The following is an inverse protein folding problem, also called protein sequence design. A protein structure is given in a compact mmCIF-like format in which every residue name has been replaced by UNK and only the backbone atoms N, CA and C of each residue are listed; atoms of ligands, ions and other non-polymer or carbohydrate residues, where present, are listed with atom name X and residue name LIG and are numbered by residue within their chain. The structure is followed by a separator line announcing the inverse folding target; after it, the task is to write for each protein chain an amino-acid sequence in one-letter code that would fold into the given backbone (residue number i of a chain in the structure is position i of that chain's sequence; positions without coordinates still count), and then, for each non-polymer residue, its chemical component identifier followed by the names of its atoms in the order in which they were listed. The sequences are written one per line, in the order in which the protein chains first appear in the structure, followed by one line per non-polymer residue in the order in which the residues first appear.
data_IF_192728152913
#
_entry.id   IF_192728152913
#
_cell.length_a   1.000
_cell.length_b   1.000
_cell.length_c   1.000
_cell.angle_alpha   90.00
_cell.angle_beta   90.00
_cell.angle_gamma   90.00
#
_symmetry.space_group_name_H-M   'P 1'
#
loop_
_entity.id
_entity.type
_entity.pdbx_description
1 polymer ?
#
# COMPACT_ATOMS: atom_id res chain seq x y z
N UNK A 1 13.77 83.91 41.85
CA UNK A 1 13.38 82.83 41.68
C UNK A 1 14.36 81.58 42.16
N UNK A 2 13.90 80.89 43.35
CA UNK A 2 14.60 79.81 44.00
C UNK A 2 15.75 79.23 42.96
N UNK A 3 16.81 78.64 43.40
CA UNK A 3 17.16 78.27 44.78
C UNK A 3 17.93 76.94 44.51
N UNK A 4 19.25 77.17 44.94
CA UNK A 4 20.59 76.43 45.04
C UNK A 4 20.73 74.91 45.38
N UNK A 5 22.22 74.83 44.46
CA UNK A 5 23.25 74.03 44.89
C UNK A 5 23.05 72.59 45.72
N UNK A 6 24.31 71.66 44.86
CA UNK A 6 25.14 71.65 45.99
C UNK A 6 25.03 69.73 46.17
N UNK A 7 26.57 69.34 45.57
CA UNK A 7 27.38 68.23 46.91
C UNK A 7 27.23 66.55 45.89
N UNK A 8 28.31 66.60 45.38
CA UNK A 8 29.06 65.08 45.67
C UNK A 8 28.94 63.93 47.33
N UNK A 9 29.34 62.92 47.41
CA UNK A 9 30.53 62.49 47.39
C UNK A 9 30.48 60.92 47.10
N UNK A 10 31.79 60.60 46.76
CA UNK A 10 32.13 59.22 46.56
C UNK A 10 32.14 58.53 47.60
N UNK A 11 31.77 57.05 47.30
CA UNK A 11 32.43 56.13 48.45
C UNK A 11 33.54 55.10 47.42
N UNK A 12 34.60 54.97 47.62
CA UNK A 12 35.07 53.50 47.54
C UNK A 12 35.05 52.73 48.47
N UNK A 13 35.34 50.97 48.34
CA UNK A 13 35.83 50.30 49.22
C UNK A 13 35.23 49.16 48.94
N UNK A 14 35.28 47.54 48.92
CA UNK A 14 36.97 47.30 49.02
C UNK A 14 36.88 46.02 48.64
N UNK A 15 38.02 45.64 47.67
CA UNK A 15 38.49 44.31 47.51
C UNK A 15 38.69 43.48 48.98
N UNK A 16 37.85 42.49 49.39
CA UNK A 16 37.95 41.43 50.47
C UNK A 16 38.27 40.09 49.67
N UNK A 17 39.59 39.13 49.22
CA UNK A 17 39.57 37.95 49.08
C UNK A 17 38.57 37.21 50.26
N UNK A 18 37.90 36.49 49.12
CA UNK A 18 38.09 35.11 50.11
C UNK A 18 38.20 34.19 49.44
N UNK A 19 38.91 32.95 49.79
CA UNK A 19 39.79 31.71 50.23
C UNK A 19 39.28 30.89 48.77
N UNK A 20 40.64 30.69 48.05
CA UNK A 20 40.57 29.82 47.02
C UNK A 20 39.78 28.18 46.66
N UNK A 21 38.80 27.66 48.19
CA UNK A 21 38.84 26.58 48.54
C UNK A 21 37.27 26.21 48.61
N UNK A 22 36.35 26.44 48.12
CA UNK A 22 35.54 26.03 47.99
C UNK A 22 34.92 25.37 47.15
N UNK A 23 34.90 23.75 47.40
CA UNK A 23 34.52 22.75 46.66
C UNK A 23 33.48 22.54 46.53
N UNK A 24 32.58 23.24 45.62
CA UNK A 24 31.05 22.99 45.13
C UNK A 24 31.29 21.05 44.61
N UNK A 25 30.41 20.36 45.33
CA UNK A 25 30.33 18.78 44.53
C UNK A 25 29.84 19.42 43.58
N UNK A 26 30.92 19.41 41.95
CA UNK A 26 29.85 18.68 40.98
C UNK A 26 29.17 17.69 41.14
N UNK A 27 27.72 17.58 40.99
CA UNK A 27 26.73 16.79 40.61
C UNK A 27 27.27 16.05 39.13
N UNK A 28 28.20 15.06 39.44
CA UNK A 28 28.06 14.24 37.60
C UNK A 28 26.54 14.10 37.69
N UNK A 29 26.16 14.50 36.57
CA UNK A 29 25.10 13.71 36.09
C UNK A 29 25.09 12.70 35.78
N UNK A 30 24.96 11.57 36.37
CA UNK A 30 25.14 10.42 36.15
C UNK A 30 24.45 10.31 34.33
N UNK A 31 25.51 9.79 33.37
CA UNK A 31 24.83 9.61 32.32
C UNK A 31 23.63 9.19 31.87
N UNK A 32 22.39 10.04 31.81
CA UNK A 32 20.74 9.10 31.37
C UNK A 32 21.28 8.03 30.34
N UNK A 33 21.21 6.97 31.26
CA UNK A 33 21.35 5.75 30.45
C UNK A 33 20.38 5.78 29.26
N UNK A 34 21.07 4.68 27.90
CA UNK A 34 20.72 5.43 26.78
C UNK A 34 19.75 4.41 26.24
N UNK A 35 18.69 4.23 27.50
CA UNK A 35 17.29 3.12 27.42
C UNK A 35 16.28 3.69 26.28
N UNK A 36 17.07 5.37 25.49
CA UNK A 36 16.28 5.75 24.51
C UNK A 36 16.55 5.03 23.28
N UNK A 37 17.55 4.57 23.09
CA UNK A 37 18.27 4.60 21.55
C UNK A 37 18.11 3.05 21.63
N UNK A 38 18.25 2.27 22.80
CA UNK A 38 17.68 0.94 23.35
C UNK A 38 16.88 0.38 22.44
N UNK A 39 15.68 1.28 23.21
CA UNK A 39 14.30 0.80 22.76
C UNK A 39 13.89 1.04 21.59
N UNK A 40 14.17 2.00 21.18
CA UNK A 40 14.14 2.55 19.52
C UNK A 40 14.84 1.02 18.33
N UNK A 41 16.25 0.74 18.74
CA UNK A 41 16.59 -0.56 18.06
C UNK A 41 15.54 -1.55 18.31
N UNK A 42 15.19 -2.02 19.40
CA UNK A 42 14.19 -3.01 19.76
C UNK A 42 13.36 -3.04 18.69
N UNK A 43 12.75 -1.91 19.01
CA UNK A 43 10.99 -1.59 17.87
C UNK A 43 11.54 -1.34 16.52
N UNK A 44 12.85 -0.96 15.80
CA UNK A 44 12.90 -1.17 15.02
C UNK A 44 13.26 -2.62 14.34
N UNK A 45 14.13 -3.21 15.53
CA UNK A 45 14.37 -5.10 15.09
C UNK A 45 12.72 -5.78 15.21
N UNK A 46 11.86 -5.19 15.78
CA UNK A 46 10.34 -5.89 15.84
C UNK A 46 9.76 -5.55 14.67
N UNK A 47 9.70 -4.62 14.08
CA UNK A 47 9.15 -3.96 12.66
C UNK A 47 9.70 -4.48 11.80
N UNK A 48 11.17 -4.39 11.80
CA UNK A 48 11.74 -5.50 10.47
C UNK A 48 11.47 -6.88 10.54
N UNK A 49 11.47 -7.77 11.87
CA UNK A 49 10.97 -8.82 12.02
C UNK A 49 9.98 -9.32 11.43
N UNK A 50 8.57 -8.64 11.90
CA UNK A 50 7.22 -8.07 10.92
C UNK A 50 7.47 -8.17 9.83
N UNK A 51 7.96 -7.35 9.35
CA UNK A 51 8.16 -6.76 7.79
C UNK A 51 8.53 -8.16 6.99
N UNK A 52 9.77 -9.01 7.37
CA UNK A 52 10.20 -10.17 6.82
C UNK A 52 8.86 -11.16 6.92
N UNK A 53 8.61 -11.31 7.79
CA UNK A 53 7.14 -12.14 8.28
C UNK A 53 6.17 -12.17 7.20
N UNK A 54 5.54 -10.66 6.86
CA UNK A 54 4.79 -10.53 6.09
C UNK A 54 5.21 -10.70 4.79
N UNK A 55 6.38 -10.43 4.04
CA UNK A 55 6.96 -10.78 2.91
C UNK A 55 6.88 -12.46 2.60
N UNK A 56 7.20 -13.19 3.99
CA UNK A 56 7.33 -14.59 3.41
C UNK A 56 6.16 -15.09 3.35
N UNK A 57 4.65 -14.19 3.62
CA UNK A 57 3.62 -14.72 3.65
C UNK A 57 2.83 -14.49 2.69
N UNK A 58 3.28 -13.30 2.19
CA UNK A 58 2.60 -12.69 0.61
C UNK A 58 3.47 -13.80 -0.28
N UNK A 59 5.00 -14.14 -0.52
CA UNK A 59 5.44 -15.07 -1.50
C UNK A 59 4.50 -16.75 -1.26
N UNK A 60 4.72 -16.99 0.06
CA UNK A 60 3.55 -18.39 0.00
C UNK A 60 2.43 -18.08 -0.65
N UNK A 61 1.58 -17.13 -0.56
CA UNK A 61 0.05 -16.93 -0.95
C UNK A 61 0.40 -16.46 -2.32
N UNK A 62 1.26 -16.15 -2.89
CA UNK A 62 1.96 -16.37 -4.46
C UNK A 62 2.06 -17.26 -4.88
N UNK A 63 2.85 -18.38 -4.24
CA UNK A 63 3.15 -19.95 -4.38
C UNK A 63 1.48 -21.05 -4.54
N UNK A 64 1.20 -20.57 -3.79
CA UNK A 64 -0.57 -21.24 -3.67
C UNK A 64 -1.12 -20.76 -4.52
N UNK A 65 -1.54 -19.27 -4.91
CA UNK A 65 -1.67 -19.10 -6.42
C UNK A 65 -1.16 -19.42 -7.35
N UNK A 66 0.00 -19.43 -7.70
CA UNK A 66 0.71 -20.09 -9.03
C UNK A 66 0.19 -21.69 -9.24
N UNK A 67 0.27 -22.51 -8.12
CA UNK A 67 -0.34 -23.60 -8.31
C UNK A 67 -1.90 -23.79 -8.42
N UNK A 68 -2.44 -22.43 -8.83
CA UNK A 68 -4.11 -22.85 -8.94
C UNK A 68 -4.44 -23.81 -10.12
N UNK A 69 -5.10 -24.62 -9.99
CA UNK A 69 -5.77 -25.38 -11.35
C UNK A 69 -7.09 -24.78 -11.75
N UNK A 70 -7.07 -23.93 -13.00
CA UNK A 70 -8.22 -24.01 -13.31
C UNK A 70 -9.62 -24.11 -13.47
N UNK A 71 -10.66 -23.42 -13.04
CA UNK A 71 -11.79 -23.99 -12.38
C UNK A 71 -12.93 -24.10 -13.17
N UNK A 72 -12.53 -24.27 -14.66
CA UNK A 72 -13.42 -24.65 -15.70
C UNK A 72 -12.52 -24.70 -17.22
N UNK A 73 -13.28 -24.97 -18.48
CA UNK A 73 -12.70 -24.97 -19.69
C UNK A 73 -12.53 -23.19 -20.16
N UNK A 74 -11.83 -22.83 -20.91
CA UNK A 74 -11.42 -21.88 -21.62
C UNK A 74 -12.97 -21.16 -22.38
N UNK A 75 -13.46 -22.12 -23.19
CA UNK A 75 -15.00 -21.54 -23.39
C UNK A 75 -15.82 -21.35 -22.83
N UNK A 76 -15.87 -22.25 -21.15
CA UNK A 76 -16.70 -21.80 -20.20
C UNK A 76 -16.27 -19.99 -19.93
N UNK A 77 -14.80 -19.77 -19.70
CA UNK A 77 -14.36 -18.74 -18.92
C UNK A 77 -14.56 -17.36 -20.15
N UNK A 78 -14.51 -17.97 -21.36
CA UNK A 78 -14.75 -16.39 -22.71
C UNK A 78 -16.05 -16.42 -22.48
N UNK A 79 -17.37 -17.46 -22.34
CA UNK A 79 -18.86 -16.92 -22.15
C UNK A 79 -19.10 -16.28 -20.86
N UNK A 80 -18.29 -16.34 -19.99
CA UNK A 80 -18.58 -15.88 -18.72
C UNK A 80 -17.83 -14.23 -19.20
N UNK A 81 -16.69 -14.28 -19.39
CA UNK A 81 -16.14 -13.41 -20.11
C UNK A 81 -17.46 -11.69 -20.81
N UNK A 82 -17.33 -12.81 -22.25
CA UNK A 82 -18.42 -12.22 -22.75
C UNK A 82 -19.69 -11.77 -22.16
N UNK A 83 -20.64 -12.37 -20.81
CA UNK A 83 -21.85 -12.25 -20.36
C UNK A 83 -21.07 -11.05 -19.23
N UNK A 84 -20.14 -10.71 -18.69
CA UNK A 84 -19.28 -9.54 -17.78
C UNK A 84 -19.35 -8.38 -19.00
N UNK A 85 -19.10 -8.33 -19.50
CA UNK A 85 -19.01 -7.23 -21.03
C UNK A 85 -20.22 -7.08 -20.97
N UNK A 86 -21.33 -7.69 -21.96
CA UNK A 86 -22.58 -7.15 -22.13
C UNK A 86 -23.51 -7.08 -20.97
N UNK A 87 -23.41 -7.36 -19.95
CA UNK A 87 -24.16 -6.44 -19.17
C UNK A 87 -23.60 -5.42 -18.32
N UNK A 88 -22.56 -5.11 -18.64
CA UNK A 88 -21.94 -3.75 -17.91
C UNK A 88 -21.78 -2.85 -19.37
N UNK A 89 -22.31 -2.97 -20.75
CA UNK A 89 -22.17 -2.29 -21.83
C UNK A 89 -20.38 -2.34 -21.95
N UNK A 90 -19.40 -3.49 -22.16
CA UNK A 90 -18.37 -3.58 -22.38
C UNK A 90 -18.17 -3.81 -23.46
N UNK A 91 -18.82 -4.58 -23.90
CA UNK A 91 -19.09 -5.32 -25.39
C UNK A 91 -18.10 -4.94 -26.38
N UNK A 92 -18.15 -2.90 -26.40
CA UNK A 92 -17.84 -2.51 -27.44
C UNK A 92 -16.51 -1.76 -27.47
N UNK A 93 -16.28 -1.38 -26.26
CA UNK A 93 -14.79 -0.66 -25.27
C UNK A 93 -13.88 -1.12 -25.00
N UNK A 94 -14.00 -2.49 -24.07
CA UNK A 94 -13.35 -3.31 -23.69
C UNK A 94 -12.40 -4.71 -24.88
N UNK A 95 -11.44 -4.39 -24.52
CA UNK A 95 -10.85 -5.53 -25.52
C UNK A 95 -10.55 -6.80 -24.85
N UNK A 96 -10.90 -8.43 -25.07
CA UNK A 96 -10.37 -9.45 -24.23
C UNK A 96 -8.86 -9.59 -25.12
N UNK A 97 -7.80 -9.89 -24.56
CA UNK A 97 -6.86 -10.64 -25.26
C UNK A 97 -6.39 -12.30 -24.30
N UNK A 98 -6.39 -12.83 -24.72
CA UNK A 98 -5.22 -14.28 -24.18
C UNK A 98 -4.21 -14.46 -24.84
N UNK A 99 -2.96 -14.52 -23.93
CA UNK A 99 -1.79 -14.34 -24.71
C UNK A 99 -0.97 -16.01 -24.03
N UNK A 100 0.09 -15.84 -24.72
CA UNK A 100 1.42 -16.91 -24.57
C UNK A 100 2.73 -16.44 -25.59
N UNK A 101 3.70 -16.83 -25.39
CA UNK A 101 5.34 -16.97 -26.10
C UNK A 101 4.78 -16.22 -27.13
N UNK A 102 3.36 -17.24 -28.37
CA UNK A 102 4.19 -17.33 -29.49
C UNK A 102 3.01 -15.73 -30.23
N UNK A 103 1.91 -15.27 -29.40
CA UNK A 103 1.31 -14.04 -29.39
C UNK A 103 1.46 -12.79 -28.84
N UNK A 104 1.89 -13.15 -28.17
CA UNK A 104 2.48 -11.71 -27.42
C UNK A 104 3.45 -10.42 -27.85
N UNK A 105 4.37 -10.33 -29.23
CA UNK A 105 4.36 -9.65 -29.49
C UNK A 105 3.34 -9.43 -30.26
N UNK A 106 2.47 -9.66 -31.53
CA UNK A 106 1.84 -9.50 -31.80
C UNK A 106 0.96 -8.71 -31.47
N UNK A 107 0.02 -8.64 -30.38
CA UNK A 107 -0.55 -8.15 -29.15
C UNK A 107 -0.04 -6.73 -29.25
N UNK A 108 1.34 -6.88 -28.43
CA UNK A 108 2.41 -5.84 -28.27
C UNK A 108 2.17 -4.34 -29.63
N UNK A 109 2.20 -5.21 -31.10
CA UNK A 109 2.21 -4.40 -32.33
C UNK A 109 0.63 -3.96 -32.69
N UNK A 110 -0.57 -4.57 -31.92
CA UNK A 110 -1.43 -4.08 -32.01
C UNK A 110 -2.19 -2.44 -31.42
N UNK A 111 -1.24 -2.46 -30.12
CA UNK A 111 -1.23 -1.48 -29.09
C UNK A 111 -0.50 -0.60 -29.32
N UNK A 112 0.62 -0.54 -29.92
CA UNK A 112 2.24 0.19 -30.49
C UNK A 112 1.81 1.45 -30.63
N UNK A 113 0.67 1.39 -31.59
CA UNK A 113 0.13 2.98 -32.55
C UNK A 113 0.09 3.56 -31.36
N UNK A 114 -0.70 3.22 -30.27
CA UNK A 114 -1.22 4.65 -29.58
C UNK A 114 -0.33 4.73 -28.65
N UNK A 115 1.01 4.71 -29.15
CA UNK A 115 2.02 5.35 -28.31
C UNK A 115 2.52 4.59 -27.03
N UNK A 116 2.30 3.55 -26.22
CA UNK A 116 1.91 3.22 -25.23
C UNK A 116 2.79 2.01 -25.62
N UNK A 117 3.68 1.33 -24.83
CA UNK A 117 4.56 0.20 -25.00
C UNK A 117 4.33 -0.31 -24.18
N UNK A 118 3.03 -1.48 -24.31
CA UNK A 118 2.59 -2.67 -23.43
C UNK A 118 3.41 -4.10 -23.68
N UNK A 119 5.06 -3.87 -24.43
CA UNK A 119 5.17 -5.45 -24.63
C UNK A 119 6.02 -5.80 -22.96
N UNK A 120 6.55 -4.67 -22.62
CA UNK A 120 7.55 -5.17 -20.98
C UNK A 120 6.33 -6.15 -19.77
N UNK A 121 4.87 -5.31 -19.95
CA UNK A 121 3.72 -6.17 -19.33
C UNK A 121 3.17 -7.50 -19.86
N UNK A 122 3.31 -7.65 -21.41
CA UNK A 122 2.89 -9.10 -21.71
C UNK A 122 3.61 -10.25 -21.73
N UNK A 123 5.11 -10.21 -21.37
CA UNK A 123 6.03 -10.87 -21.19
C UNK A 123 6.04 -12.13 -19.70
N UNK A 124 5.44 -11.60 -18.79
CA UNK A 124 5.05 -12.00 -17.42
C UNK A 124 3.96 -12.50 -17.76
N UNK A 125 2.61 -11.81 -18.34
CA UNK A 125 1.27 -12.11 -18.70
C UNK A 125 1.41 -13.70 -19.30
N UNK A 126 2.25 -13.37 -20.60
CA UNK A 126 2.45 -14.59 -21.65
C UNK A 126 3.08 -16.23 -20.50
N UNK A 127 4.15 -15.61 -19.63
CA UNK A 127 4.65 -16.70 -18.75
C UNK A 127 3.82 -17.17 -17.89
N UNK A 128 2.59 -16.97 -17.85
CA UNK A 128 1.62 -17.06 -16.60
C UNK A 128 1.57 -16.26 -15.61
N UNK A 129 2.48 -15.71 -15.77
CA UNK A 129 2.70 -14.86 -13.82
C UNK A 129 2.04 -13.66 -13.88
N UNK A 130 1.67 -12.92 -14.59
CA UNK A 130 0.49 -11.76 -14.41
C UNK A 130 -0.64 -12.16 -15.46
N UNK A 131 -1.76 -11.35 -14.90
CA UNK A 131 -2.53 -10.73 -15.87
C UNK A 131 -3.35 -8.73 -15.66
N UNK A 132 -3.58 -8.52 -16.43
CA UNK A 132 -3.76 -6.87 -16.13
C UNK A 132 -4.74 -6.37 -17.10
N UNK A 133 -6.04 -5.53 -16.31
CA UNK A 133 -6.74 -4.25 -17.15
C UNK A 133 -5.92 -3.07 -17.15
N UNK A 134 -5.80 -2.27 -18.58
CA UNK A 134 -5.39 -1.10 -18.00
C UNK A 134 -6.41 -0.39 -18.98
N UNK A 135 -6.91 0.72 -17.83
CA UNK A 135 -8.10 2.15 -18.47
C UNK A 135 -7.80 2.16 -19.61
N UNK A 136 -6.22 2.44 -19.45
CA UNK A 136 -5.86 3.86 -20.76
C UNK A 136 -6.12 3.20 -22.27
N UNK A 137 -5.91 1.84 -22.62
CA UNK A 137 -6.31 0.76 -24.08
C UNK A 137 -7.54 0.15 -23.71
N UNK A 138 -8.59 0.96 -22.70
CA UNK A 138 -9.33 -0.36 -22.41
C UNK A 138 -9.14 -2.11 -22.67
N UNK A 139 -8.20 -2.13 -22.08
CA UNK A 139 -7.60 -3.60 -22.64
C UNK A 139 -7.51 -4.58 -20.81
N UNK A 140 -8.23 -5.71 -21.50
CA UNK A 140 -7.51 -6.83 -20.42
C UNK A 140 -7.26 -8.12 -21.25
N UNK A 141 -5.88 -8.35 -20.29
CA UNK A 141 -5.10 -9.33 -20.86
C UNK A 141 -4.96 -10.60 -19.57
N UNK A 142 -4.86 -11.83 -20.14
CA UNK A 142 -4.97 -13.09 -19.29
C UNK A 142 -3.63 -14.01 -20.14
N UNK A 143 -3.09 -14.98 -19.82
CA UNK A 143 -2.40 -15.94 -19.84
C UNK A 143 -3.49 -16.94 -20.06
N UNK A 144 -3.11 -17.59 -21.47
CA UNK A 144 -3.59 -19.07 -22.10
C UNK A 144 -3.28 -19.76 -20.92
N UNK A 145 -2.64 -20.14 -20.56
CA UNK A 145 -2.34 -21.12 -19.76
C UNK A 145 -3.25 -20.76 -18.09
N UNK A 146 -4.06 -19.70 -17.53
CA UNK A 146 -4.68 -19.12 -16.63
C UNK A 146 -5.85 -18.15 -17.24
N UNK A 147 -6.79 -18.33 -18.60
CA UNK A 147 -7.66 -17.97 -18.30
C UNK A 147 -8.13 -17.43 -17.27
N UNK A 148 -8.94 -17.99 -16.46
CA UNK A 148 -9.45 -17.27 -15.31
C UNK A 148 -9.36 -16.32 -14.83
N UNK A 149 -8.22 -15.69 -15.12
CA UNK A 149 -7.79 -14.42 -13.85
C UNK A 149 -8.53 -13.30 -15.13
N UNK A 150 -8.67 -13.74 -16.50
CA UNK A 150 -9.42 -12.10 -17.04
C UNK A 150 -10.90 -12.01 -16.33
N UNK A 151 -11.25 -12.73 -15.33
CA UNK A 151 -12.70 -12.94 -14.83
C UNK A 151 -12.57 -11.91 -14.14
N UNK A 152 -11.28 -11.73 -13.31
CA UNK A 152 -10.66 -10.29 -12.39
C UNK A 152 -10.76 -9.32 -12.85
N UNK A 153 -10.06 -9.25 -13.92
CA UNK A 153 -9.54 -7.79 -14.36
C UNK A 153 -10.75 -7.26 -15.43
N UNK A 154 -11.88 -7.65 -15.90
CA UNK A 154 -13.13 -7.68 -15.82
C UNK A 154 -13.89 -7.01 -15.29
N UNK A 155 -13.87 -7.98 -13.99
CA UNK A 155 -13.90 -6.70 -12.56
C UNK A 155 -13.23 -5.32 -12.72
N UNK A 156 -12.16 -4.71 -12.74
CA UNK A 156 -11.48 -4.00 -12.67
C UNK A 156 -12.00 -3.22 -13.51
N UNK A 157 -12.70 -3.70 -15.32
CA UNK A 157 -12.93 -2.89 -15.86
C UNK A 157 -14.17 -2.32 -15.73
N UNK A 158 -14.96 -3.20 -14.90
CA UNK A 158 -16.48 -2.51 -14.90
C UNK A 158 -16.53 -1.37 -13.43
N UNK A 159 -15.16 -1.63 -12.56
CA UNK A 159 -14.94 -0.16 -11.60
C UNK A 159 -14.73 0.47 -12.15
N UNK A 160 -13.99 0.82 -13.15
CA UNK A 160 -13.43 1.94 -14.22
C UNK A 160 -14.64 2.55 -14.71
N UNK A 161 -15.66 1.74 -15.23
CA UNK A 161 -17.08 2.62 -15.84
C UNK A 161 -17.89 2.73 -15.07
N UNK A 162 -17.97 2.17 -13.37
CA UNK A 162 -19.32 2.53 -12.68
C UNK A 162 -18.74 3.39 -11.81
N UNK A 163 -19.45 4.80 -11.45
CA UNK A 163 -19.64 5.99 -10.38
C UNK A 163 -17.98 6.16 -10.26
N UNK A 164 -18.49 7.38 -9.32
CA UNK A 164 -17.23 8.14 -9.17
C UNK A 164 -16.39 7.78 -7.60
N UNK A 165 -17.21 6.94 -6.98
CA UNK A 165 -16.41 6.12 -5.67
C UNK A 165 -15.73 4.71 -5.99
N UNK A 166 -15.86 3.98 -7.10
CA UNK A 166 -14.89 3.14 -7.50
C UNK A 166 -14.00 3.50 -8.22
N UNK A 167 -14.41 4.65 -9.06
CA UNK A 167 -12.98 5.12 -9.71
C UNK A 167 -12.13 5.66 -8.86
N UNK A 168 -12.92 6.31 -7.30
CA UNK A 168 -11.48 6.99 -6.19
C UNK A 168 -10.67 5.43 -5.42
N UNK A 169 -11.70 4.51 -5.27
CA UNK A 169 -10.73 3.27 -5.03
C UNK A 169 -9.91 3.07 -5.40
N UNK A 170 -10.14 2.84 -7.15
CA UNK A 170 -8.88 2.74 -8.24
C UNK A 170 -7.93 3.34 -8.41
N UNK A 171 -8.17 4.53 -8.76
CA UNK A 171 -7.30 5.69 -8.07
C UNK A 171 -6.36 5.97 -7.10
N UNK A 172 -7.03 6.03 -6.05
CA UNK A 172 -6.17 5.73 -4.67
C UNK A 172 -5.22 4.70 -4.68
N UNK A 173 -4.74 3.91 -4.89
CA UNK A 173 -3.99 3.00 -5.19
C UNK A 173 -1.95 3.65 -5.51
N UNK A 174 -1.85 4.62 -6.23
CA UNK A 174 -1.39 5.54 -6.60
C UNK A 174 -0.74 6.54 -5.69
N UNK A 175 -1.53 6.62 -4.74
CA UNK A 175 -1.00 7.60 -3.49
C UNK A 175 -0.78 6.34 -2.03
N UNK A 176 -0.80 5.22 -2.28
CA UNK A 176 -0.43 4.09 -1.16
C UNK A 176 1.32 4.66 -0.50
N UNK A 177 1.95 4.50 -1.44
CA UNK A 177 3.83 4.68 -1.40
C UNK A 177 3.94 6.20 -0.79
N UNK A 178 3.06 7.36 -0.91
CA UNK A 178 3.25 8.28 -0.28
C UNK A 178 2.77 8.53 1.28
N UNK A 179 2.14 7.52 1.74
CA UNK A 179 1.44 7.48 2.93
C UNK A 179 2.17 7.51 4.33
N UNK A 180 3.47 6.91 4.65
CA UNK A 180 4.45 7.15 5.26
C UNK A 180 5.18 8.56 5.37
N UNK A 181 5.89 9.18 4.62
CA UNK A 181 5.62 10.54 4.31
C UNK A 181 4.92 11.52 4.80
N UNK A 182 3.19 11.11 4.05
CA UNK A 182 2.53 12.06 4.71
C UNK A 182 2.21 11.87 6.19
N UNK A 183 2.12 10.66 6.58
CA UNK A 183 2.18 10.60 8.07
C UNK A 183 3.35 11.48 9.12
N UNK A 184 4.45 11.29 8.51
CA UNK A 184 5.70 11.75 9.33
C UNK A 184 5.18 13.46 8.72
N UNK A 185 5.25 14.04 7.77
CA UNK A 185 5.25 15.50 7.19
C UNK A 185 4.04 15.72 8.57
N UNK A 186 2.73 15.32 8.43
CA UNK A 186 1.42 15.70 9.84
C UNK A 186 2.13 15.49 11.23
N UNK A 187 2.68 14.35 11.04
CA UNK A 187 3.54 14.38 12.75
C UNK A 187 4.44 15.52 13.24
N UNK A 188 5.04 15.98 12.42
CA UNK A 188 5.75 17.18 12.61
C UNK A 188 5.28 18.63 12.72
N UNK A 189 4.08 18.23 12.20
CA UNK A 189 3.60 19.76 12.20
C UNK A 189 2.34 19.82 13.44
N UNK A 190 2.23 18.67 14.06
CA UNK A 190 1.17 18.04 14.76
C UNK A 190 1.99 18.18 16.64
N UNK A 191 3.26 18.12 16.78
CA UNK A 191 3.91 17.96 17.73
C UNK A 191 3.39 18.87 19.16
N UNK A 192 3.92 18.00 19.88
CA UNK A 192 2.91 18.66 21.53
C UNK A 192 4.19 18.75 22.23
N UNK A 193 4.13 20.13 22.82
CA UNK A 193 5.28 21.04 23.79
C UNK A 193 5.75 20.19 25.18
N UNK A 194 5.04 18.79 25.19
CA UNK A 194 5.05 17.99 26.57
C UNK A 194 5.56 16.45 26.55
N UNK A 195 6.46 16.14 25.18
CA UNK A 195 6.88 15.12 24.90
C UNK A 195 5.55 13.82 24.54
N UNK A 196 3.88 14.01 25.14
CA UNK A 196 2.82 13.44 24.62
C UNK A 196 3.26 12.98 23.48
N UNK A 197 2.87 11.53 23.05
CA UNK A 197 2.66 11.53 21.90
C UNK A 197 2.02 11.81 21.23
N UNK A 198 1.68 12.25 19.84
CA UNK A 198 0.79 12.47 19.08
C UNK A 198 -0.37 11.87 18.54
N UNK A 199 -1.44 12.01 18.20
CA UNK A 199 -2.51 10.99 17.77
C UNK A 199 -1.95 10.29 16.36
N UNK A 200 -1.21 10.72 15.23
CA UNK A 200 -0.26 10.09 14.58
C UNK A 200 0.54 9.28 15.02
N UNK A 201 1.51 9.60 16.24
CA UNK A 201 2.19 8.40 16.69
C UNK A 201 1.81 7.36 17.15
N UNK A 202 0.28 7.18 17.68
CA UNK A 202 -0.39 6.35 18.52
C UNK A 202 -1.08 5.71 17.72
N UNK A 203 -1.61 6.29 16.14
CA UNK A 203 -1.78 4.98 15.41
C UNK A 203 -1.60 5.33 14.06
N UNK A 204 -0.36 5.50 14.21
CA UNK A 204 0.66 5.50 12.31
C UNK A 204 0.48 4.39 11.73
N UNK A 205 0.49 3.09 12.74
CA UNK A 205 0.16 1.45 12.04
C UNK A 205 -1.31 1.59 11.59
N UNK A 206 -2.32 1.95 12.04
CA UNK A 206 -3.92 1.69 11.92
C UNK A 206 -3.95 2.81 10.58
N UNK A 207 -3.03 4.14 10.47
CA UNK A 207 -3.67 5.03 9.60
C UNK A 207 -2.51 4.34 8.06
N UNK A 208 -1.08 4.05 7.90
CA UNK A 208 -0.71 3.17 6.82
C UNK A 208 -1.31 2.25 6.64
N UNK A 209 -2.53 1.07 7.37
CA UNK A 209 -3.39 -0.21 6.84
C UNK A 209 -4.30 0.78 6.14
N UNK A 210 -4.90 1.97 6.87
CA UNK A 210 -6.28 2.39 6.71
C UNK A 210 -5.88 3.01 5.05
N UNK A 211 -4.60 3.74 4.58
CA UNK A 211 -4.08 4.28 3.39
C UNK A 211 -4.05 3.24 2.77
N UNK A 212 -3.86 2.03 2.80
CA UNK A 212 -4.28 1.02 1.50
C UNK A 212 -5.37 0.42 1.67
N UNK A 213 -6.37 0.80 2.61
CA UNK A 213 -7.85 -0.08 2.18
C UNK A 213 -8.57 0.14 0.77
N UNK A 214 -8.74 1.22 0.57
CA UNK A 214 -9.12 1.49 -1.25
C UNK A 214 -8.30 -0.13 -1.91
N UNK A 215 -7.62 0.03 -1.94
CA UNK A 215 -6.81 -0.82 -2.76
C UNK A 215 -7.21 -2.50 -1.83
N UNK A 216 -7.51 -2.81 -0.72
CA UNK A 216 -8.02 -4.22 -0.50
C UNK A 216 -9.20 -3.96 -1.02
N UNK A 217 -10.30 -3.37 -0.99
CA UNK A 217 -11.62 -3.28 -1.07
C UNK A 217 -11.59 -3.36 -2.77
N UNK A 218 -10.67 -2.63 -3.45
CA UNK A 218 -11.31 -2.79 -4.90
C UNK A 218 -10.76 -3.98 -5.88
N UNK A 219 -9.29 -4.66 -4.86
CA UNK A 219 -9.11 -6.00 -5.56
C UNK A 219 -10.47 -7.04 -5.11
N UNK A 220 -10.62 -6.87 -3.86
CA UNK A 220 -11.98 -7.55 -3.22
C UNK A 220 -13.04 -7.83 -4.20
N UNK A 221 -13.33 -6.33 -4.35
CA UNK A 221 -15.07 -6.39 -5.79
C UNK A 221 -14.43 -6.70 -7.45
N UNK A 222 -13.27 -6.35 -7.50
CA UNK A 222 -13.24 -7.01 -8.63
C UNK A 222 -13.15 -8.96 -8.88
N UNK A 223 -12.54 -9.50 -7.70
CA UNK A 223 -12.85 -10.62 -7.46
C UNK A 223 -13.92 -11.41 -7.42
N UNK A 224 -15.05 -10.57 -6.52
CA UNK A 224 -16.13 -11.13 -6.17
C UNK A 224 -17.27 -10.93 -7.39
N UNK A 225 -17.05 -9.77 -8.30
CA UNK A 225 -17.81 -9.56 -9.65
C UNK A 225 -17.20 -11.04 -10.49
N UNK A 226 -16.64 -11.45 -10.64
CA UNK A 226 -15.59 -12.66 -11.47
C UNK A 226 -16.67 -13.91 -11.13
N UNK A 227 -16.54 -13.63 -9.66
CA UNK A 227 -16.97 -14.91 -9.16
C UNK A 227 -18.60 -15.28 -8.92
N UNK A 228 -18.94 -13.87 -9.13
CA UNK A 228 -20.54 -13.79 -9.34
C UNK A 228 -20.94 -14.01 -10.59
N UNK A 229 -20.64 -13.51 -11.58
CA UNK A 229 -20.14 -13.85 -13.18
C UNK A 229 -20.59 -15.73 -13.07
N UNK A 230 -19.56 -15.92 -12.69
CA UNK A 230 -19.08 -17.52 -12.78
C UNK A 230 -20.44 -18.32 -12.34
N UNK A 231 -20.79 -17.81 -10.87
CA UNK A 231 -22.41 -18.60 -10.26
C UNK A 231 -23.40 -18.51 -11.30
N UNK A 232 -23.69 -17.56 -11.73
CA UNK A 232 -24.76 -17.28 -12.96
C UNK A 232 -24.75 -18.04 -14.11
N UNK A 233 -23.36 -18.40 -14.76
CA UNK A 233 -23.10 -19.04 -15.93
C UNK A 233 -23.22 -20.40 -15.32
N UNK A 234 -22.47 -20.61 -14.05
CA UNK A 234 -22.88 -22.40 -13.71
C UNK A 234 -24.51 -22.29 -13.37
N UNK A 235 -25.24 -21.42 -13.10
CA UNK A 235 -26.85 -21.92 -13.30
C UNK A 235 -27.74 -21.97 -14.17
N UNK A 236 -27.25 -21.14 -15.42
CA UNK A 236 -27.72 -21.17 -16.75
C UNK A 236 -27.51 -22.12 -17.13
N UNK A 237 -25.67 -22.54 -17.85
CA UNK A 237 -25.43 -23.13 -18.97
C UNK A 237 -24.64 -24.78 -18.63
N UNK A 238 -23.82 -24.68 -17.18
CA UNK A 238 -23.33 -25.74 -16.75
C UNK A 238 -22.77 -26.14 -15.33
N UNK A 239 -23.85 -26.67 -14.56
CA UNK A 239 -24.16 -26.88 -12.99
C UNK A 239 -23.14 -27.59 -12.38
N UNK A 240 -22.32 -28.48 -12.98
CA UNK A 240 -21.50 -29.55 -12.79
C UNK A 240 -19.94 -28.24 -12.34
N UNK A 241 -20.09 -27.29 -12.60
CA UNK A 241 -18.69 -26.46 -12.62
C UNK A 241 -18.20 -26.34 -11.45
N UNK A 242 -16.85 -26.85 -10.84
CA UNK A 242 -16.67 -26.36 -9.82
C UNK A 242 -15.93 -25.11 -9.54
N UNK A 243 -16.92 -24.51 -8.59
CA UNK A 243 -16.06 -22.77 -8.63
C UNK A 243 -15.29 -22.62 -7.20
N UNK A 244 -14.99 -23.92 -6.41
CA UNK A 244 -14.33 -23.65 -4.99
C UNK A 244 -12.43 -23.30 -5.48
N UNK A 245 -12.26 -23.59 -6.88
CA UNK A 245 -10.35 -23.16 -7.46
C UNK A 245 -10.71 -21.91 -7.59
N UNK A 246 -11.72 -21.16 -8.41
CA UNK A 246 -11.56 -19.53 -9.03
C UNK A 246 -11.98 -18.97 -7.40
N UNK A 247 -12.29 -19.48 -6.19
CA UNK A 247 -12.87 -18.27 -4.95
C UNK A 247 -11.21 -18.43 -4.19
N UNK A 248 -10.60 -20.06 -4.20
CA UNK A 248 -9.47 -19.93 -3.46
C UNK A 248 -8.49 -18.74 -4.12
N UNK A 249 -8.70 -18.83 -5.19
CA UNK A 249 -7.29 -18.34 -6.19
C UNK A 249 -7.38 -16.84 -6.13
N UNK A 250 -8.79 -16.49 -5.74
CA UNK A 250 -8.93 -14.93 -5.86
C UNK A 250 -8.66 -14.85 -4.25
N UNK A 251 -9.19 -15.55 -3.15
CA UNK A 251 -8.94 -15.37 -1.92
C UNK A 251 -7.17 -15.11 -1.43
N UNK A 252 -6.73 -15.96 -2.03
CA UNK A 252 -4.86 -15.79 -2.18
C UNK A 252 -4.56 -14.34 -2.70
N UNK A 253 -4.85 -14.13 -4.23
CA UNK A 253 -4.48 -12.81 -4.30
C UNK A 253 -5.12 -12.00 -3.30
N UNK A 254 -6.55 -11.88 -3.38
CA UNK A 254 -6.67 -10.99 -2.04
C UNK A 254 -6.16 -10.42 -1.13
N UNK A 255 -5.57 -11.49 -0.23
CA UNK A 255 -4.92 -11.97 0.91
C UNK A 255 -3.67 -11.31 0.61
N UNK A 256 -2.34 -11.30 -0.71
CA UNK A 256 -1.32 -10.55 -0.85
C UNK A 256 -1.71 -9.20 -0.24
N UNK A 257 -2.59 -8.33 -0.93
CA UNK A 257 -3.18 -7.25 -0.79
C UNK A 257 -3.33 -6.44 1.01
N UNK A 258 -3.55 -7.28 1.40
CA UNK A 258 -4.01 -7.37 2.87
C UNK A 258 -3.17 -7.68 3.56
N UNK A 259 -1.62 -8.43 3.49
CA UNK A 259 -0.34 -8.27 3.79
C UNK A 259 0.27 -7.10 3.57
N UNK A 260 -0.34 -6.71 1.95
CA UNK A 260 0.68 -5.36 2.03
C UNK A 260 0.12 -3.87 2.65
N UNK A 261 -1.00 -4.37 2.61
CA UNK A 261 -1.58 -3.19 3.71
C UNK A 261 -1.20 -2.99 5.31
N UNK A 262 -0.74 -4.27 5.81
CA UNK A 262 -0.09 -4.21 6.87
C UNK A 262 1.54 -3.88 6.87
N UNK A 263 1.83 -4.61 5.94
CA UNK A 263 3.20 -3.88 5.33
C UNK A 263 3.49 -2.30 5.71
N UNK A 264 2.32 -1.92 4.74
CA UNK A 264 2.33 -0.38 4.97
C UNK A 264 2.22 0.39 6.25
N UNK A 265 1.59 -0.48 7.24
CA UNK A 265 1.18 0.09 8.45
C UNK A 265 2.72 -0.31 9.09
N UNK A 266 3.32 -1.06 9.25
CA UNK A 266 4.41 -1.19 9.62
C UNK A 266 5.53 -0.34 9.25
N UNK A 267 5.74 -0.08 7.36
CA UNK A 267 6.11 1.00 7.48
C UNK A 267 6.02 2.53 7.93
N UNK A 268 4.82 2.67 7.98
CA UNK A 268 4.41 3.96 8.01
C UNK A 268 4.72 4.36 9.83
N UNK A 269 4.31 2.93 10.81
CA UNK A 269 4.86 3.27 12.14
C UNK A 269 6.27 3.62 12.56
N UNK A 270 7.62 2.53 11.35
CA UNK A 270 8.94 2.79 11.78
C UNK A 270 9.21 4.35 10.82
N UNK A 271 8.48 4.27 10.30
CA UNK A 271 8.58 6.26 9.80
C UNK A 271 8.84 7.09 10.43
N UNK A 272 7.60 7.16 11.28
CA UNK A 272 7.25 8.37 12.21
C UNK A 272 8.29 7.77 13.73
N UNK A 273 8.34 6.72 14.40
CA UNK A 273 9.39 6.35 15.09
C UNK A 273 11.00 7.09 15.07
N UNK A 274 11.28 6.63 13.39
CA UNK A 274 12.71 7.01 13.17
C UNK A 274 13.02 8.41 12.90
N UNK A 275 12.03 9.01 12.43
CA UNK A 275 12.46 10.67 12.64
C UNK A 275 12.03 11.30 13.52
N UNK A 276 11.13 10.64 14.43
CA UNK A 276 11.67 11.60 16.26
C UNK A 276 13.02 11.61 16.64
N UNK A 277 13.64 10.35 16.25
CA UNK A 277 15.05 10.47 17.32
C UNK A 277 16.42 10.97 16.01
N UNK A 278 15.82 11.14 14.66
CA UNK A 278 17.29 12.05 13.71
C UNK A 278 16.86 13.27 14.49
#
# INVERSE_FOLDING_TARGET
MEGITNRFPNFQHRYYTSNPYESYPRTYSQPKEDNGVVKLAASAGILQGIAILLTKASEWCGKKLMQGKEFTSRENVEKIASKMLSENKLDKTVAVEFIDKTNAAQVAAKYSKSGINILGELEPVAKGQNAFYTDQLKLAVAPKSKPSLILHELGHAITAHKGKFLKFLQKSRIYAASVPTALVLLNNSTQKPDGQKTFIEKHAFALGFLGFLPTILEEGLASLRGINAAKQVKKAVDNTMNLKPLKRNYAFAWLTYVIAGLGLGVAAKQSVITEKNS
#
